data_IF_755433258384
#
_entry.id   IF_755433258384
#
_cell.length_a   1.000
_cell.length_b   1.000
_cell.length_c   1.000
_cell.angle_alpha   90.00
_cell.angle_beta   90.00
_cell.angle_gamma   90.00
#
_symmetry.space_group_name_H-M   'P 1'
#
loop_
_entity.id
_entity.type
_entity.pdbx_description
1 polymer ?
#
# COMPACT_ATOMS: atom_id res chain seq x y z
N UNK A 1 -18.67 -16.96 -3.63
CA UNK A 1 -17.27 -16.11 -3.58
C UNK A 1 -16.16 -15.79 -4.55
N UNK A 2 -15.95 -14.71 -4.95
CA UNK A 2 -15.02 -14.61 -6.29
C UNK A 2 -13.62 -13.96 -5.82
N UNK A 3 -13.30 -15.08 -5.75
CA UNK A 3 -11.77 -15.09 -4.75
C UNK A 3 -11.06 -16.36 -4.12
N UNK A 4 -9.77 -16.32 -3.74
CA UNK A 4 -8.81 -17.31 -3.21
C UNK A 4 -8.75 -17.21 -2.16
N UNK A 5 -9.24 -18.38 -0.96
CA UNK A 5 -9.42 -18.56 0.11
C UNK A 5 -8.73 -19.52 0.90
N UNK A 6 -8.05 -19.17 1.85
CA UNK A 6 -7.57 -20.32 2.94
C UNK A 6 -8.33 -20.78 3.56
N UNK A 7 -7.71 -22.38 4.04
CA UNK A 7 -8.41 -23.00 4.88
C UNK A 7 -9.08 -22.66 6.23
N UNK A 8 -10.73 -22.80 6.32
CA UNK A 8 -10.76 -22.04 7.69
C UNK A 8 -11.61 -20.75 7.55
N UNK A 9 -10.76 -19.64 6.24
CA UNK A 9 -11.52 -18.09 6.77
C UNK A 9 -12.51 -18.12 5.36
N UNK A 10 -13.04 -18.75 4.97
CA UNK A 10 -14.50 -18.78 4.18
C UNK A 10 -15.43 -18.72 5.37
N UNK A 11 -15.21 -19.17 6.45
CA UNK A 11 -16.21 -19.02 7.65
C UNK A 11 -16.45 -17.74 7.94
N UNK A 12 -15.44 -17.11 8.28
CA UNK A 12 -15.51 -15.82 8.50
C UNK A 12 -16.22 -14.35 7.56
N UNK A 13 -16.23 -15.54 6.71
CA UNK A 13 -16.55 -14.24 5.45
C UNK A 13 -18.26 -14.61 4.77
N UNK A 14 -19.12 -14.62 5.73
CA UNK A 14 -20.30 -15.15 5.24
C UNK A 14 -21.21 -13.85 5.32
N UNK A 15 -20.93 -12.97 6.01
CA UNK A 15 -21.65 -11.89 5.52
C UNK A 15 -21.49 -11.23 4.17
N UNK A 16 -20.39 -11.28 3.50
CA UNK A 16 -19.99 -10.97 2.13
C UNK A 16 -21.26 -11.49 1.02
N UNK A 17 -21.19 -12.82 1.51
CA UNK A 17 -22.08 -13.85 0.53
C UNK A 17 -24.14 -13.26 0.57
N UNK A 18 -24.23 -11.62 1.84
CA UNK A 18 -25.43 -11.46 1.93
C UNK A 18 -25.52 -10.16 1.26
N UNK A 19 -24.66 -9.52 0.71
CA UNK A 19 -24.45 -7.76 0.52
C UNK A 19 -23.28 -7.29 0.11
N UNK A 20 -22.21 -7.67 0.39
CA UNK A 20 -20.87 -7.45 -0.75
C UNK A 20 -20.88 -7.74 -2.09
N UNK A 21 -21.72 -7.49 -2.88
CA UNK A 21 -21.06 -6.83 -4.75
C UNK A 21 -19.50 -5.96 -4.82
N UNK A 22 -18.57 -7.08 -4.52
CA UNK A 22 -17.85 -6.19 -5.32
C UNK A 22 -17.80 -6.58 -6.98
N UNK A 23 -17.88 -4.93 -7.35
CA UNK A 23 -18.01 -4.71 -9.12
C UNK A 23 -16.47 -5.42 -9.62
N UNK A 24 -15.57 -5.86 -9.03
CA UNK A 24 -14.64 -6.56 -9.26
C UNK A 24 -13.21 -4.88 -9.03
N UNK A 25 -13.57 -4.19 -8.97
CA UNK A 25 -12.41 -2.95 -9.14
C UNK A 25 -12.14 -2.58 -7.81
N UNK A 26 -12.79 -2.93 -6.46
CA UNK A 26 -12.37 -2.71 -5.14
C UNK A 26 -10.82 -3.62 -5.15
N UNK A 27 -9.58 -3.65 -4.36
CA UNK A 27 -8.80 -4.51 -4.32
C UNK A 27 -8.92 -5.16 -2.95
N UNK A 28 -9.63 -6.30 -2.74
CA UNK A 28 -9.70 -7.12 -0.96
C UNK A 28 -8.87 -7.95 -0.95
N UNK A 29 -8.80 -7.85 0.13
CA UNK A 29 -7.43 -9.52 0.98
C UNK A 29 -7.99 -9.40 2.45
N UNK A 30 -7.97 -10.64 3.04
CA UNK A 30 -8.10 -11.02 4.23
C UNK A 30 -6.99 -11.51 5.02
N UNK A 31 -6.76 -11.12 6.36
CA UNK A 31 -5.31 -11.79 6.92
C UNK A 31 -6.14 -12.04 8.08
N UNK A 32 -5.06 -13.41 8.27
CA UNK A 32 -5.41 -13.80 9.97
C UNK A 32 -4.64 -12.58 10.72
N UNK A 33 -4.70 -13.09 12.57
CA UNK A 33 -4.30 -12.11 13.24
C UNK A 33 -2.91 -11.81 13.42
N UNK A 34 -2.12 -13.07 12.50
CA UNK A 34 -0.55 -12.59 12.33
C UNK A 34 -0.45 -12.32 11.55
N UNK A 35 -1.08 -11.31 10.47
CA UNK A 35 -0.85 -10.68 9.43
C UNK A 35 -0.86 -11.79 7.92
N UNK A 36 -0.52 -13.33 8.10
CA UNK A 36 -0.62 -13.78 7.15
C UNK A 36 -2.04 -13.53 6.33
N UNK A 37 -1.97 -13.65 4.76
CA UNK A 37 -2.55 -13.33 3.92
C UNK A 37 -3.54 -14.83 3.91
N UNK A 38 -4.90 -14.70 3.90
CA UNK A 38 -5.85 -15.56 3.94
C UNK A 38 -6.87 -15.66 2.88
N UNK A 39 -7.05 -14.21 2.59
CA UNK A 39 -7.73 -14.13 1.31
C UNK A 39 -7.43 -13.39 0.24
N UNK A 40 -7.93 -12.94 -0.85
CA UNK A 40 -7.76 -12.33 -1.85
C UNK A 40 -8.65 -12.41 -2.91
N UNK A 41 -8.92 -11.29 -3.72
CA UNK A 41 -10.02 -11.00 -4.68
C UNK A 41 -9.58 -10.88 -6.40
N UNK A 42 -10.38 -10.98 -6.88
CA UNK A 42 -9.94 -10.81 -8.37
C UNK A 42 -9.25 -9.20 -8.58
N UNK A 43 -9.66 -8.23 -7.93
CA UNK A 43 -8.96 -6.71 -8.04
C UNK A 43 -7.45 -7.26 -7.48
N UNK A 44 -7.32 -7.83 -6.53
CA UNK A 44 -5.55 -8.10 -5.97
C UNK A 44 -5.19 -9.11 -6.79
N UNK A 45 -5.73 -9.40 -7.77
CA UNK A 45 -4.78 -10.30 -8.83
C UNK A 45 -4.70 -9.02 -10.34
N UNK A 46 -5.53 -8.64 -10.19
CA UNK A 46 -5.50 -7.48 -11.59
C UNK A 46 -4.24 -6.28 -10.98
N UNK A 47 -4.77 -5.49 -9.60
CA UNK A 47 -3.73 -4.63 -9.66
C UNK A 47 -2.10 -5.29 -9.37
N UNK A 48 -1.92 -6.27 -8.64
CA UNK A 48 -0.80 -7.02 -8.57
C UNK A 48 0.08 -6.95 -9.88
N UNK A 49 -0.74 -7.35 -11.14
CA UNK A 49 -0.58 -7.41 -12.65
C UNK A 49 -0.75 -6.08 -13.20
N UNK A 50 -0.93 -5.22 -12.80
CA UNK A 50 -1.04 -3.88 -13.48
C UNK A 50 0.10 -2.88 -12.68
N UNK A 51 0.54 -3.62 -11.68
CA UNK A 51 1.96 -2.95 -11.21
C UNK A 51 3.26 -3.92 -11.49
N UNK A 52 3.33 -4.43 -12.10
CA UNK A 52 4.88 -5.63 -12.39
C UNK A 52 4.94 -6.47 -10.93
N UNK A 53 3.37 -6.64 -9.95
CA UNK A 53 3.95 -7.48 -9.02
C UNK A 53 4.57 -8.97 -9.49
N UNK A 54 4.87 -9.31 -8.39
CA UNK A 54 5.66 -10.98 -8.91
C UNK A 54 4.83 -12.10 -9.12
N UNK A 55 5.08 -13.10 -9.28
CA UNK A 55 4.14 -13.53 -10.46
C UNK A 55 3.05 -14.23 -8.86
N UNK A 56 3.97 -14.87 -7.82
CA UNK A 56 3.73 -15.72 -6.48
C UNK A 56 2.71 -14.87 -6.01
N UNK A 57 1.88 -13.15 -6.19
CA UNK A 57 1.21 -12.55 -5.61
C UNK A 57 -0.26 -12.81 -6.32
N UNK A 58 -0.30 -13.30 -7.34
CA UNK A 58 -1.33 -13.81 -8.37
C UNK A 58 -1.83 -14.85 -8.17
N UNK A 59 -0.96 -16.03 -7.38
CA UNK A 59 -1.29 -17.41 -7.10
C UNK A 59 -1.83 -17.96 -6.20
N UNK A 60 -2.76 -18.81 -5.75
CA UNK A 60 -3.02 -19.85 -3.91
C UNK A 60 -1.19 -19.35 -3.23
N UNK A 61 -0.02 -19.42 -3.49
CA UNK A 61 1.19 -19.73 -2.66
C UNK A 61 1.39 -18.56 -2.00
N UNK A 62 0.58 -17.87 -2.35
CA UNK A 62 0.37 -16.26 -1.22
C UNK A 62 -0.28 -16.36 -0.02
N UNK A 63 -1.17 -17.50 0.12
CA UNK A 63 -1.88 -17.71 1.01
C UNK A 63 -0.32 -18.11 2.30
N UNK A 64 -0.75 -17.77 3.40
CA UNK A 64 -0.06 -18.00 4.37
C UNK A 64 1.27 -17.11 4.42
N UNK A 65 1.53 -16.46 3.27
CA UNK A 65 2.86 -15.48 3.63
C UNK A 65 1.99 -14.06 4.87
N UNK A 66 3.08 -13.34 4.87
CA UNK A 66 2.64 -12.35 5.50
C UNK A 66 2.58 -10.91 4.22
N UNK A 67 1.64 -10.18 4.71
CA UNK A 67 0.86 -9.15 4.11
C UNK A 67 1.84 -8.09 3.87
N UNK A 68 2.73 -7.88 5.62
CA UNK A 68 3.85 -7.09 5.39
C UNK A 68 4.86 -7.30 4.61
N UNK A 69 5.13 -8.15 3.96
CA UNK A 69 6.43 -8.60 3.01
C UNK A 69 6.39 -8.13 1.75
N UNK A 70 5.49 -7.81 1.25
CA UNK A 70 4.97 -7.02 0.36
C UNK A 70 4.99 -5.34 0.42
N UNK A 71 4.81 -4.80 1.74
CA UNK A 71 4.77 -3.60 2.17
C UNK A 71 6.44 -3.05 2.27
N UNK A 72 6.73 -1.87 1.95
CA UNK A 72 7.85 -1.66 1.75
C UNK A 72 8.55 -0.94 3.54
N UNK A 73 10.12 -1.61 3.72
CA UNK A 73 10.41 -1.84 4.53
C UNK A 73 10.11 -0.51 5.81
N UNK A 74 9.91 0.59 5.78
CA UNK A 74 9.71 1.85 6.35
C UNK A 74 8.45 1.61 6.53
N UNK A 75 7.74 1.09 5.83
CA UNK A 75 5.72 1.16 6.30
C UNK A 75 5.22 0.26 7.28
N UNK A 76 6.41 -0.87 6.74
CA UNK A 76 5.44 -1.98 7.78
C UNK A 76 5.48 -2.06 9.53
N UNK A 77 6.30 -0.65 9.97
CA UNK A 77 5.80 -0.76 11.66
C UNK A 77 4.25 -0.33 11.60
N UNK A 78 4.60 0.97 10.86
CA UNK A 78 2.68 1.72 10.81
C UNK A 78 1.47 1.02 10.56
N UNK A 79 2.01 -0.38 9.42
CA UNK A 79 0.90 -1.20 9.31
C UNK A 79 0.65 -2.31 9.96
N UNK A 80 2.08 -2.82 10.57
CA UNK A 80 1.25 -3.85 11.51
C UNK A 80 0.33 -2.95 12.96
N UNK A 81 0.99 -1.86 13.48
CA UNK A 81 0.32 -1.56 14.09
C UNK A 81 -1.62 -1.20 13.91
N UNK A 82 -1.72 -0.92 12.58
CA UNK A 82 -2.72 -0.32 12.06
C UNK A 82 -3.89 -1.84 12.31
N UNK A 83 -3.04 -2.96 11.69
CA UNK A 83 -3.94 -3.89 11.75
C UNK A 83 -3.94 -4.70 13.35
N UNK A 84 -2.91 -4.26 14.26
CA UNK A 84 -3.09 -4.77 15.14
C UNK A 84 -3.98 -4.28 16.28
N UNK A 85 -4.79 -2.94 15.87
CA UNK A 85 -5.25 -1.90 16.57
C UNK A 85 -6.56 -2.58 16.02
N UNK A 86 -7.03 -2.37 14.82
CA UNK A 86 -8.12 -2.62 13.62
C UNK A 86 -8.38 -4.24 14.42
N UNK A 87 -7.87 -5.26 14.88
CA UNK A 87 -7.76 -6.72 15.37
C UNK A 87 -8.40 -6.37 16.98
N UNK A 88 -8.24 -5.63 17.76
CA UNK A 88 -8.32 -5.52 18.63
C UNK A 88 -9.39 -4.29 19.70
N UNK A 89 -9.55 -3.28 18.36
CA UNK A 89 -10.48 -2.14 18.68
C UNK A 89 -12.10 -3.02 18.61
N UNK A 90 -13.13 -2.63 19.92
CA UNK A 90 -14.45 -3.15 19.46
C UNK A 90 -14.81 -1.75 19.49
N UNK A 91 -15.26 -1.34 18.25
CA UNK A 91 -16.29 -0.47 17.70
C UNK A 91 -17.85 -1.07 17.41
N UNK A 92 -18.95 0.17 17.78
CA UNK A 92 -19.82 -0.45 17.28
C UNK A 92 -20.19 -0.20 15.67
N UNK A 93 -19.00 0.42 15.19
CA UNK A 93 -19.40 0.37 13.59
C UNK A 93 -18.88 -0.97 12.74
N UNK A 94 -19.48 -1.24 11.43
CA UNK A 94 -19.38 -2.50 10.79
C UNK A 94 -17.14 -2.32 10.28
N UNK A 95 -16.82 -1.07 10.17
CA UNK A 95 -15.50 -1.14 9.73
C UNK A 95 -15.14 -0.34 10.73
N UNK A 96 -13.79 -1.01 11.68
CA UNK A 96 -13.10 -0.44 12.78
C UNK A 96 -11.91 1.02 12.54
N UNK A 97 -11.62 0.74 11.05
CA UNK A 97 -10.47 1.24 11.41
C UNK A 97 -10.39 2.24 9.51
N UNK A 98 -10.12 3.15 9.65
CA UNK A 98 -10.08 3.87 7.81
C UNK A 98 -8.48 4.39 7.25
N UNK A 99 -7.61 4.35 6.62
CA UNK A 99 -6.30 4.72 6.39
C UNK A 99 -6.50 5.06 4.89
N UNK A 100 -6.08 6.47 4.94
CA UNK A 100 -5.99 6.67 3.10
C UNK A 100 -4.31 6.93 2.62
N UNK A 101 -3.99 6.43 1.59
CA UNK A 101 -2.38 6.06 1.17
C UNK A 101 -2.66 6.28 -0.21
N UNK A 102 -1.24 7.20 -0.65
CA UNK A 102 -0.97 7.17 -2.53
C UNK A 102 -0.09 5.85 -3.01
N UNK A 103 -0.42 5.36 -3.87
CA UNK A 103 0.00 4.60 -4.58
C UNK A 103 0.24 5.06 -6.19
N UNK A 104 1.33 6.09 -6.20
CA UNK A 104 1.16 6.39 -7.67
C UNK A 104 1.72 5.27 -8.65
N UNK A 105 1.63 5.44 -10.04
CA UNK A 105 2.78 5.20 -10.85
C UNK A 105 3.66 6.43 -10.99
N UNK A 106 4.23 6.54 -12.22
CA UNK A 106 5.21 7.61 -12.97
C UNK A 106 4.02 8.45 -13.89
N UNK A 107 3.09 7.92 -14.00
CA UNK A 107 2.01 8.88 -15.01
C UNK A 107 0.72 9.05 -14.38
N UNK A 108 0.75 8.50 -13.31
CA UNK A 108 -0.50 8.62 -12.77
C UNK A 108 -0.83 8.67 -11.26
N UNK A 109 -0.87 9.74 -10.49
CA UNK A 109 -1.92 10.09 -8.99
C UNK A 109 -2.55 9.17 -8.67
N UNK A 110 -2.35 8.41 -7.96
CA UNK A 110 -3.80 7.48 -6.90
C UNK A 110 -3.24 8.05 -5.75
N UNK A 111 -4.96 7.64 -5.22
CA UNK A 111 -5.24 7.77 -3.59
C UNK A 111 -5.91 7.05 -3.72
N UNK A 112 -6.31 6.11 -2.12
CA UNK A 112 -6.33 4.87 -2.13
C UNK A 112 -7.37 5.11 -0.63
N UNK A 113 -9.03 4.84 0.04
CA UNK A 113 -9.25 4.39 0.64
C UNK A 113 -9.17 3.32 1.69
N UNK A 114 -8.27 2.14 2.46
CA UNK A 114 -8.63 1.87 3.13
C UNK A 114 -9.24 1.51 4.18
N UNK A 115 -10.44 0.21 4.37
CA UNK A 115 -11.27 0.47 4.81
C UNK A 115 -11.01 -1.15 5.78
N UNK A 116 -10.93 -1.18 6.98
CA UNK A 116 -10.56 -2.39 7.77
C UNK A 116 -11.52 -3.00 8.49
N UNK A 117 -12.19 -3.82 7.99
CA UNK A 117 -13.38 -4.72 8.92
C UNK A 117 -13.01 -6.15 9.75
N UNK A 118 -12.90 -5.84 10.99
CA UNK A 118 -12.46 -6.83 11.76
C UNK A 118 -14.22 -8.04 11.70
N UNK A 119 -13.35 -9.19 11.83
CA UNK A 119 -13.82 -10.74 11.42
C UNK A 119 -13.97 -11.16 13.02
N UNK A 120 -15.58 -10.91 13.21
CA UNK A 120 -15.51 -12.56 14.17
C UNK A 120 -15.01 -12.92 15.51
N UNK A 121 -15.24 -11.11 15.91
CA UNK A 121 -14.40 -10.92 17.48
C UNK A 121 -13.05 -10.91 17.34
N UNK A 122 -12.79 -10.31 15.98
CA UNK A 122 -11.12 -10.41 15.52
C UNK A 122 -10.16 -11.83 15.16
N UNK A 123 -11.07 -12.98 14.86
CA UNK A 123 -10.66 -13.83 14.33
C UNK A 123 -9.53 -13.62 13.18
N UNK A 124 -9.94 -12.65 12.27
CA UNK A 124 -9.22 -12.17 11.07
C UNK A 124 -9.73 -10.27 10.64
N UNK A 125 -8.96 -9.99 9.64
CA UNK A 125 -9.34 -8.75 9.49
C UNK A 125 -9.43 -8.81 7.71
N UNK A 126 -10.77 -8.03 7.12
CA UNK A 126 -11.24 -8.10 5.51
C UNK A 126 -10.60 -6.64 5.76
N UNK A 127 -9.28 -6.31 5.02
CA UNK A 127 -8.89 -5.00 4.07
C UNK A 127 -9.73 -4.74 2.78
N UNK A 128 -9.94 -3.72 2.74
CA UNK A 128 -11.16 -3.05 0.93
C UNK A 128 -10.12 -2.28 0.54
N UNK A 129 -9.36 -1.66 -0.30
CA UNK A 129 -9.21 -0.51 -1.11
C UNK A 129 -9.60 -0.13 -2.11
N UNK A 130 -10.39 1.11 -2.04
CA UNK A 130 -11.02 1.55 -2.91
C UNK A 130 -10.53 2.75 -3.50
N UNK A 131 -10.39 3.26 -4.70
CA UNK A 131 -9.65 4.28 -5.47
C UNK A 131 -10.71 5.59 -5.55
N UNK A 132 -10.03 6.52 -4.69
CA UNK A 132 -10.96 7.57 -4.06
C UNK A 132 -10.14 8.34 -5.32
N UNK A 133 -9.06 8.68 -5.98
CA UNK A 133 -8.68 9.64 -6.63
C UNK A 133 -7.64 9.00 -7.66
N UNK A 134 -7.64 9.00 -9.04
CA UNK A 134 -6.75 9.17 -10.29
C UNK A 134 -7.20 10.00 -11.20
N UNK A 135 -5.77 10.28 -11.53
CA UNK A 135 -5.52 11.34 -12.50
C UNK A 135 -4.21 11.60 -13.01
N UNK A 136 -3.85 12.51 -13.98
CA UNK A 136 -2.08 12.57 -14.63
C UNK A 136 -1.37 13.23 -13.32
N UNK A 137 -0.43 12.81 -13.04
CA UNK A 137 0.68 13.78 -12.23
C UNK A 137 0.05 15.62 -12.40
N UNK A 138 0.76 16.11 -13.96
CA UNK A 138 0.29 17.28 -14.23
C UNK A 138 -0.80 17.88 -13.83
N UNK A 139 -2.05 17.31 -13.95
CA UNK A 139 -3.34 17.88 -13.06
C UNK A 139 -3.33 18.01 -12.15
N UNK A 140 -2.70 17.58 -11.01
CA UNK A 140 -2.52 18.10 -9.55
C UNK A 140 -1.07 18.58 -9.68
N UNK A 141 -0.90 19.44 -10.84
CA UNK A 141 -0.16 20.69 -10.55
C UNK A 141 2.08 19.84 -10.09
N UNK A 142 1.74 18.58 -9.97
CA UNK A 142 3.71 18.21 -9.66
C UNK A 142 4.25 18.35 -10.93
N UNK A 143 4.78 18.99 -10.59
CA UNK A 143 6.49 19.73 -11.93
C UNK A 143 7.29 18.02 -12.21
N UNK A 144 6.86 17.37 -12.95
CA UNK A 144 8.47 16.55 -12.96
C UNK A 144 9.65 17.33 -13.67
N UNK A 145 10.83 16.63 -12.88
CA UNK A 145 12.22 16.59 -12.87
C UNK A 145 12.55 15.84 -14.10
N UNK A 146 13.42 16.10 -14.80
CA UNK A 146 14.27 15.14 -15.74
C UNK A 146 15.69 14.66 -14.86
N UNK A 147 15.24 13.30 -15.60
CA UNK A 147 16.88 12.29 -14.65
C UNK A 147 18.27 13.28 -14.81
N UNK A 148 18.42 13.69 -13.65
CA UNK A 148 20.08 14.26 -14.18
C UNK A 148 20.62 12.99 -14.80
N UNK A 149 22.22 14.06 -15.13
CA UNK A 149 22.76 12.71 -16.14
C UNK A 149 23.72 12.43 -14.73
N UNK A 150 23.77 13.38 -13.89
CA UNK A 150 24.87 13.43 -12.87
C UNK A 150 23.67 13.12 -11.58
N UNK A 151 23.74 11.62 -11.37
CA UNK A 151 22.93 11.34 -9.98
C UNK A 151 23.30 11.77 -8.26
N UNK A 152 25.16 12.52 -7.84
CA UNK A 152 25.42 12.49 -6.82
C UNK A 152 24.68 13.43 -6.56
N UNK A 153 23.62 14.43 -6.67
CA UNK A 153 22.90 14.84 -5.79
C UNK A 153 21.72 14.24 -4.82
N UNK A 154 21.38 13.53 -5.54
CA UNK A 154 20.38 12.77 -4.80
C UNK A 154 20.55 11.07 -3.92
N UNK A 155 22.20 10.80 -4.17
CA UNK A 155 23.21 10.34 -3.32
C UNK A 155 23.25 10.28 -1.96
N UNK A 156 22.86 9.94 -1.05
CA UNK A 156 23.54 9.53 0.66
C UNK A 156 24.91 9.42 0.51
N UNK A 157 25.35 9.45 1.83
CA UNK A 157 26.65 9.06 2.56
C UNK A 157 27.09 7.49 1.82
N UNK A 158 26.10 6.60 1.61
CA UNK A 158 26.21 5.54 1.31
C UNK A 158 26.03 5.15 -0.24
N UNK A 159 26.09 5.60 -0.99
CA UNK A 159 25.74 5.89 -2.22
C UNK A 159 24.06 4.73 -2.72
N UNK A 160 23.20 5.53 -1.80
CA UNK A 160 21.79 5.26 -1.89
C UNK A 160 21.18 6.48 -2.04
N UNK A 161 20.47 5.88 -3.29
CA UNK A 161 18.97 6.94 -3.67
C UNK A 161 17.68 7.02 -2.93
N UNK A 162 17.24 7.77 -2.35
CA UNK A 162 16.41 7.47 -1.12
C UNK A 162 14.95 7.87 -1.81
N UNK A 163 14.14 6.83 -2.20
CA UNK A 163 12.42 7.58 -2.61
C UNK A 163 11.68 7.10 -1.45
N UNK A 164 10.49 8.26 -1.25
CA UNK A 164 9.35 8.04 -0.41
C UNK A 164 8.80 6.74 -0.35
N UNK A 165 8.68 5.85 0.34
CA UNK A 165 7.93 4.67 0.02
C UNK A 165 6.46 4.64 -0.37
N UNK A 166 5.81 5.92 0.11
CA UNK A 166 4.63 6.58 -0.17
C UNK A 166 3.97 7.66 -1.53
N UNK A 167 4.90 8.42 -1.71
CA UNK A 167 4.51 9.66 -2.66
C UNK A 167 5.59 9.30 -3.67
N UNK A 168 6.30 7.91 -3.73
CA UNK A 168 7.74 8.12 -4.88
C UNK A 168 8.56 9.32 -4.87
N UNK A 169 8.23 10.33 -4.63
CA UNK A 169 9.48 11.27 -4.33
C UNK A 169 10.95 10.77 -4.19
N UNK A 170 11.40 11.84 -4.87
CA UNK A 170 13.04 11.49 -4.69
C UNK A 170 14.10 12.33 -3.84
N UNK A 171 14.41 11.85 -2.47
CA UNK A 171 15.16 12.70 -1.50
C UNK A 171 16.10 13.16 -2.56
N UNK A 172 16.64 15.12 -2.67
CA UNK A 172 17.55 15.49 -2.77
C UNK A 172 18.75 15.70 -1.49
N UNK A 173 19.57 15.60 -1.62
CA UNK A 173 20.65 15.39 -0.34
C UNK A 173 21.41 16.84 -0.18
N UNK A 174 21.41 17.50 -1.03
CA UNK A 174 22.27 18.94 -1.56
C UNK A 174 21.13 20.06 -1.28
N UNK A 175 20.04 19.95 -0.83
CA UNK A 175 18.67 20.32 -0.59
C UNK A 175 17.88 20.09 0.50
N UNK A 176 17.99 20.85 2.02
CA UNK A 176 17.26 20.10 2.59
C UNK A 176 16.54 20.17 2.83
N UNK A 177 15.34 19.28 3.08
CA UNK A 177 13.72 18.85 2.69
C UNK A 177 13.13 18.86 1.54
N UNK A 178 13.85 18.91 0.64
CA UNK A 178 13.52 18.51 -1.16
C UNK A 178 13.38 17.69 -1.45
N UNK A 179 12.10 17.11 -1.98
CA UNK A 179 12.30 15.89 -2.83
C UNK A 179 11.76 15.86 -4.48
N UNK A 180 12.63 15.87 -4.91
CA UNK A 180 11.45 15.55 -6.71
C UNK A 180 10.57 14.52 -7.26
N UNK A 181 10.04 15.08 -7.81
CA UNK A 181 8.83 14.35 -8.65
C UNK A 181 10.17 13.54 -9.87
N UNK A 182 10.43 12.64 -9.90
CA UNK A 182 11.42 12.23 -10.94
C UNK A 182 10.57 10.97 -11.39
N UNK A 183 9.64 11.05 -12.67
CA UNK A 183 9.04 9.59 -13.41
C UNK A 183 9.66 8.92 -13.67
N UNK A 184 10.94 9.00 -14.51
CA UNK A 184 11.95 7.96 -14.68
C UNK A 184 12.15 7.12 -13.62
N UNK A 185 12.68 8.04 -12.90
CA UNK A 185 13.10 7.02 -11.80
C UNK A 185 12.06 6.30 -10.91
N UNK A 186 10.92 6.71 -10.85
CA UNK A 186 9.71 5.81 -10.47
C UNK A 186 9.17 4.72 -11.08
N UNK A 187 9.67 4.99 -12.78
CA UNK A 187 9.32 3.71 -13.74
C UNK A 187 10.24 3.05 -13.81
N UNK A 188 11.64 2.99 -13.17
CA UNK A 188 12.90 2.50 -12.91
C UNK A 188 13.95 3.28 -12.51
N UNK A 189 13.55 2.45 -11.06
CA UNK A 189 14.15 2.52 -9.97
C UNK A 189 16.06 2.83 -10.19
N UNK A 190 16.83 3.90 -10.15
CA UNK A 190 17.43 3.56 -10.21
C UNK A 190 18.89 2.47 -9.15
N UNK A 191 19.70 2.06 -10.15
CA UNK A 191 20.46 1.02 -8.81
C UNK A 191 20.86 1.49 -7.21
N UNK A 192 20.28 0.62 -6.42
CA UNK A 192 20.42 0.85 -5.10
C UNK A 192 20.01 2.19 -4.87
N UNK A 193 18.69 2.18 -5.17
CA UNK A 193 17.25 3.23 -4.81
C UNK A 193 16.96 2.34 -3.12
N UNK A 194 17.03 3.07 -2.89
CA UNK A 194 16.09 2.87 -0.84
C UNK A 194 15.06 3.72 -0.66
N UNK A 195 14.47 3.08 0.52
CA UNK A 195 13.31 3.92 0.67
C UNK A 195 13.09 4.57 2.00
N UNK A 196 12.27 5.08 2.25
CA UNK A 196 12.27 6.38 3.31
C UNK A 196 10.55 7.00 3.41
N UNK A 197 10.73 8.20 4.27
CA UNK A 197 9.84 8.55 3.82
C UNK A 197 9.85 10.34 4.07
N UNK A 198 9.12 11.22 2.95
CA UNK A 198 9.13 12.49 2.98
C UNK A 198 8.55 13.01 4.18
N UNK A 199 8.76 14.46 5.17
CA UNK A 199 7.99 14.94 6.02
C UNK A 199 6.96 15.11 6.25
N UNK A 200 6.58 15.00 4.92
CA UNK A 200 4.57 15.81 4.67
C UNK A 200 3.99 14.31 4.54
N UNK A 201 4.46 13.09 3.98
CA UNK A 201 3.60 12.07 4.07
C UNK A 201 4.20 11.43 5.68
N UNK A 202 5.04 11.16 6.19
CA UNK A 202 5.07 11.17 7.63
C UNK A 202 3.60 12.01 8.43
N UNK A 203 4.05 13.04 8.28
CA UNK A 203 3.01 14.03 8.84
C UNK A 203 1.52 13.66 8.20
N UNK A 204 1.26 13.48 7.41
CA UNK A 204 0.14 13.78 6.69
C UNK A 204 -0.75 11.89 6.80
N UNK A 205 0.35 11.38 6.41
CA UNK A 205 -0.46 9.73 6.45
C UNK A 205 -0.26 8.70 7.71
N UNK A 206 1.13 9.01 7.54
CA UNK A 206 1.63 7.90 8.74
C UNK A 206 2.44 8.79 10.20
N UNK A 207 1.47 9.89 10.60
CA UNK A 207 1.54 10.14 11.61
C UNK A 207 2.01 9.56 12.82
N UNK A 208 3.04 10.02 13.75
CA UNK A 208 3.49 9.20 15.30
C UNK A 208 2.22 9.54 16.18
N UNK A 209 2.02 8.47 16.60
CA UNK A 209 1.06 8.45 17.63
C UNK A 209 1.19 9.97 18.52
N UNK A 210 -0.31 10.65 18.79
CA UNK A 210 -0.62 11.44 20.04
C UNK A 210 -0.51 10.46 21.12
#
# INVERSE_FOLDING_TARGET
>A
MNGVCAPGFDRLLGFMETGWQADGTEIIYGIWPDFSLAYFNEGWVRFARENDGASWLMSPECLGRSVLDVTSADLRPFYRELFSRALTSVTARPYSISHEYECSSAENYRKFAMLLFRLDGGQGLLIANSLVVEMPHEARGTLPVEPPTDSTPYCNEHELIVQCAACRRIRHQQLDGRWDWIPAWVRRPPERTSHGLCDLCMSYYYPPRQ
#
